data_IF_929648957660
#
_entry.id   IF_929648957660
#
_cell.length_a   1.000
_cell.length_b   1.000
_cell.length_c   1.000
_cell.angle_alpha   90.00
_cell.angle_beta   90.00
_cell.angle_gamma   90.00
#
_symmetry.space_group_name_H-M   'P 1'
#
loop_
_entity.id
_entity.type
_entity.pdbx_description
1 polymer ?
#
# COMPACT_ATOMS: atom_id res chain seq x y z
N UNK A 1 15.19 -8.52 18.75
CA UNK A 1 14.28 -8.21 17.18
C UNK A 1 15.84 -8.03 16.27
N UNK A 2 15.97 -8.85 15.55
CA UNK A 2 17.17 -8.49 14.18
C UNK A 2 16.76 -7.03 13.83
N UNK A 3 17.57 -5.90 14.12
CA UNK A 3 17.55 -4.90 13.31
C UNK A 3 18.47 -5.28 11.86
N UNK A 4 17.68 -5.94 10.89
CA UNK A 4 17.97 -6.55 9.64
C UNK A 4 18.94 -4.70 8.87
N UNK A 5 20.04 -5.02 9.11
CA UNK A 5 21.10 -3.97 8.42
C UNK A 5 20.73 -3.71 6.39
N UNK A 6 20.52 -2.18 6.92
CA UNK A 6 19.72 -1.72 5.48
C UNK A 6 20.94 -1.65 4.49
N UNK A 7 21.03 -3.02 3.63
CA UNK A 7 22.39 -2.67 2.80
C UNK A 7 22.26 -1.69 1.84
N UNK A 8 20.69 -1.01 1.85
CA UNK A 8 20.50 0.07 0.45
C UNK A 8 19.68 1.50 1.01
N UNK A 9 19.98 2.39 0.90
CA UNK A 9 19.55 3.13 1.86
C UNK A 9 18.44 4.03 0.80
N UNK A 10 18.32 3.48 -0.72
CA UNK A 10 17.77 4.05 -1.31
C UNK A 10 15.96 3.34 -1.05
N UNK A 11 16.20 2.24 -0.87
CA UNK A 11 14.59 1.75 -0.19
C UNK A 11 13.67 2.78 0.35
N UNK A 12 14.14 3.56 1.34
CA UNK A 12 13.79 4.34 2.28
C UNK A 12 13.13 5.57 1.56
N UNK A 13 13.46 5.50 0.14
CA UNK A 13 12.86 6.41 -0.86
C UNK A 13 11.74 6.15 -1.98
N UNK A 14 11.10 5.01 -1.56
CA UNK A 14 10.50 4.44 -3.09
C UNK A 14 9.57 3.08 -2.13
N UNK A 15 8.90 2.37 -2.56
CA UNK A 15 8.24 1.51 -2.78
C UNK A 15 8.85 0.17 -3.27
N UNK A 16 9.68 -0.65 -2.62
CA UNK A 16 10.87 -1.90 -2.96
C UNK A 16 10.60 -3.27 -2.50
N UNK A 17 9.35 -3.00 -1.52
CA UNK A 17 8.89 -4.87 -1.40
C UNK A 17 9.75 -5.19 -0.95
N UNK A 18 10.33 -5.36 0.15
CA UNK A 18 11.66 -5.88 0.52
C UNK A 18 12.60 -6.48 -0.38
N UNK A 19 12.73 -6.05 -1.87
CA UNK A 19 13.80 -6.29 -2.72
C UNK A 19 14.99 -5.48 -1.95
N UNK A 20 16.35 -5.98 -1.89
CA UNK A 20 17.29 -5.30 -1.99
C UNK A 20 18.73 -5.76 -3.40
N UNK A 21 19.61 -4.20 -3.20
CA UNK A 21 20.93 -5.17 -4.06
C UNK A 21 21.71 -6.28 -3.22
N UNK A 22 21.58 -7.16 -4.62
CA UNK A 22 21.98 -7.98 -3.84
C UNK A 22 23.81 -7.98 -4.52
N UNK A 23 24.68 -8.41 -4.06
CA UNK A 23 26.12 -8.49 -3.74
C UNK A 23 26.49 -10.10 -4.17
N UNK A 24 27.74 -10.61 -5.13
CA UNK A 24 28.05 -11.24 -5.32
C UNK A 24 29.09 -11.41 -6.48
N UNK A 25 29.51 -12.34 -7.14
CA UNK A 25 30.89 -12.29 -7.61
C UNK A 25 30.30 -13.29 -9.33
N UNK A 26 30.75 -12.76 -10.37
CA UNK A 26 30.88 -13.10 -11.85
C UNK A 26 31.97 -14.59 -11.85
N UNK A 27 31.77 -15.58 -11.92
CA UNK A 27 32.37 -16.74 -12.17
C UNK A 27 32.71 -17.00 -13.56
N UNK A 28 34.16 -17.43 -13.86
CA UNK A 28 34.29 -17.54 -15.60
C UNK A 28 34.44 -19.26 -15.50
N UNK A 29 34.91 -19.50 -16.64
CA UNK A 29 34.76 -21.05 -16.70
C UNK A 29 35.83 -22.01 -16.09
N UNK A 30 37.23 -20.78 -16.08
CA UNK A 30 38.18 -20.87 -15.56
C UNK A 30 38.21 -20.39 -13.89
N UNK A 31 37.07 -20.06 -13.45
CA UNK A 31 36.47 -20.34 -11.95
C UNK A 31 37.35 -18.80 -11.50
N UNK A 32 37.41 -17.92 -12.30
CA UNK A 32 38.26 -16.46 -12.07
C UNK A 32 36.60 -15.45 -10.70
N UNK A 33 36.82 -15.03 -9.83
CA UNK A 33 35.53 -14.79 -9.56
C UNK A 33 36.09 -13.07 -9.89
N UNK A 34 34.96 -11.93 -10.31
CA UNK A 34 35.28 -10.62 -10.51
C UNK A 34 33.33 -10.46 -9.51
N UNK A 35 34.17 -9.08 -8.48
CA UNK A 35 33.46 -9.04 -7.99
C UNK A 35 31.52 -8.05 -8.53
N UNK A 36 30.62 -8.56 -8.60
CA UNK A 36 29.77 -7.50 -9.06
C UNK A 36 28.18 -7.13 -7.95
N UNK A 37 27.43 -6.49 -8.59
CA UNK A 37 26.14 -5.91 -8.00
C UNK A 37 25.06 -6.40 -8.74
N UNK A 38 23.74 -6.50 -8.05
CA UNK A 38 22.44 -6.88 -9.09
C UNK A 38 21.61 -6.08 -8.05
N UNK A 39 21.09 -4.84 -9.33
CA UNK A 39 19.95 -3.72 -8.64
C UNK A 39 18.97 -4.10 -9.04
N UNK A 40 17.87 -3.50 -7.79
CA UNK A 40 16.25 -4.22 -8.56
C UNK A 40 15.85 -3.52 -9.71
N UNK A 41 15.29 -3.27 -10.72
CA UNK A 41 14.82 -2.57 -11.55
C UNK A 41 13.25 -1.74 -10.99
N UNK A 42 13.88 -0.61 -10.84
CA UNK A 42 13.30 0.84 -10.59
C UNK A 42 12.52 1.72 -11.08
N UNK A 43 11.05 1.75 -11.36
CA UNK A 43 10.41 2.55 -11.96
C UNK A 43 9.98 3.73 -11.65
N UNK A 44 9.67 5.03 -11.98
CA UNK A 44 8.68 6.27 -11.67
C UNK A 44 7.31 5.79 -12.33
N UNK A 45 6.38 5.56 -11.23
CA UNK A 45 4.96 5.32 -11.84
C UNK A 45 3.83 6.16 -10.86
N UNK A 46 3.04 6.72 -11.79
CA UNK A 46 1.69 8.13 -10.93
C UNK A 46 0.90 6.80 -10.31
N UNK A 47 -0.03 6.51 -9.25
CA UNK A 47 -0.73 5.90 -8.61
C UNK A 47 -1.64 6.51 -8.74
N UNK A 48 -2.93 5.96 -8.61
CA UNK A 48 -4.66 6.73 -8.15
C UNK A 48 -4.77 6.06 -6.55
N UNK A 49 -5.14 6.50 -5.74
CA UNK A 49 -5.30 6.15 -4.31
C UNK A 49 -7.30 6.56 -4.08
N UNK A 50 -8.07 5.62 -4.27
CA UNK A 50 -9.35 5.64 -4.88
C UNK A 50 -9.91 5.96 -2.92
N UNK A 51 -9.55 5.54 -1.96
CA UNK A 51 -10.37 6.49 -0.66
C UNK A 51 -9.74 7.72 -0.42
N UNK A 52 -8.75 8.19 -1.11
CA UNK A 52 -7.93 9.63 -0.62
C UNK A 52 -8.29 10.37 -2.28
N UNK A 53 -8.65 10.00 -3.32
CA UNK A 53 -9.43 10.74 -4.67
C UNK A 53 -7.91 11.37 -5.07
N UNK A 54 -7.24 10.40 -5.27
CA UNK A 54 -5.62 11.54 -5.43
C UNK A 54 -4.73 10.70 -5.77
N UNK A 55 -3.69 11.27 -6.78
CA UNK A 55 -2.85 10.66 -7.60
C UNK A 55 -1.44 11.07 -7.07
N UNK A 56 -0.74 10.11 -6.95
CA UNK A 56 0.63 10.49 -6.25
C UNK A 56 1.81 9.28 -6.70
N UNK A 57 2.27 10.50 -7.07
CA UNK A 57 4.03 9.59 -7.68
C UNK A 57 5.06 8.82 -6.87
N UNK A 58 5.30 8.04 -7.37
CA UNK A 58 6.11 7.12 -6.30
C UNK A 58 7.42 6.41 -7.52
N UNK A 59 8.92 6.02 -6.84
CA UNK A 59 9.20 5.46 -7.35
C UNK A 59 9.37 3.72 -6.91
N UNK A 60 9.23 2.66 -7.63
CA UNK A 60 8.95 1.70 -6.88
C UNK A 60 9.67 0.46 -7.85
N UNK A 61 10.12 -0.73 -7.62
CA UNK A 61 10.16 -2.09 -8.49
C UNK A 61 9.38 -2.74 -9.18
N UNK A 62 9.77 -2.90 -10.01
CA UNK A 62 8.76 -3.91 -10.70
C UNK A 62 8.31 -4.99 -10.24
N UNK A 63 8.38 -5.33 -9.17
CA UNK A 63 8.32 -6.37 -8.44
C UNK A 63 6.76 -6.14 -7.18
N UNK A 64 7.15 -4.80 -6.87
CA UNK A 64 6.05 -4.24 -6.05
C UNK A 64 5.01 -3.78 -6.90
N UNK A 65 5.11 -3.29 -8.06
CA UNK A 65 3.98 -2.82 -9.01
C UNK A 65 3.20 -4.24 -9.51
N UNK A 66 4.25 -5.34 -9.62
CA UNK A 66 3.19 -6.95 -9.65
C UNK A 66 2.20 -7.10 -8.81
N UNK A 67 2.78 -7.02 -7.10
CA UNK A 67 1.93 -7.33 -6.51
C UNK A 67 1.12 -6.51 -6.06
N UNK A 68 0.99 -5.07 -6.08
CA UNK A 68 -0.28 -4.36 -6.57
C UNK A 68 -0.92 -4.62 -7.12
N UNK A 69 -0.71 -5.06 -8.33
CA UNK A 69 -2.02 -5.59 -9.39
C UNK A 69 -2.37 -6.25 -9.03
N UNK A 70 -1.85 -7.22 -7.74
CA UNK A 70 -2.51 -8.74 -6.93
C UNK A 70 -3.09 -8.43 -6.93
N UNK A 71 -3.26 -7.21 -5.73
CA UNK A 71 -3.81 -6.76 -4.61
C UNK A 71 -4.90 -5.92 -4.57
N UNK A 72 -4.92 -5.15 -6.49
CA UNK A 72 -6.08 -4.76 -6.62
C UNK A 72 -6.09 -2.88 -6.49
N UNK A 73 -4.73 -2.69 -6.39
CA UNK A 73 -4.35 -0.51 -6.47
C UNK A 73 -3.54 -0.90 -5.46
N UNK A 74 -2.93 0.62 -4.94
CA UNK A 74 -2.46 1.29 -4.18
C UNK A 74 -2.90 0.63 -2.73
N UNK A 75 -4.15 1.65 -2.48
CA UNK A 75 -4.56 1.16 -1.11
C UNK A 75 -4.82 0.13 -0.23
N UNK A 76 -5.27 -0.50 -0.92
CA UNK A 76 -5.08 -2.23 -0.39
C UNK A 76 -3.75 -3.09 -0.32
N UNK A 77 -2.56 -2.54 -1.50
CA UNK A 77 -1.14 -2.94 -1.51
C UNK A 77 -0.52 -2.64 0.10
N UNK A 78 -1.17 -0.71 0.61
CA UNK A 78 -0.21 0.09 1.77
C UNK A 78 -0.76 -0.94 2.87
N UNK A 79 -2.03 -1.17 3.19
CA UNK A 79 -3.05 -1.67 4.14
C UNK A 79 -2.11 -3.68 4.15
N UNK A 80 -2.01 -4.37 3.62
CA UNK A 80 -1.93 -5.52 3.80
C UNK A 80 0.48 -5.82 3.74
N UNK A 81 0.77 -4.62 3.06
CA UNK A 81 2.06 -5.01 3.20
C UNK A 81 2.94 -4.77 4.84
N UNK A 82 3.62 -5.22 4.75
CA UNK A 82 4.04 -5.83 5.99
C UNK A 82 5.46 -4.62 6.26
N UNK A 83 5.55 -4.08 7.72
CA UNK A 83 6.13 -3.13 7.82
C UNK A 83 7.52 -3.12 7.61
N UNK A 84 8.33 -4.55 7.83
CA UNK A 84 9.31 -4.69 7.14
C UNK A 84 9.44 -4.52 5.80
N UNK A 85 8.86 -4.29 4.44
CA UNK A 85 8.87 -4.13 3.40
C UNK A 85 8.39 -2.60 3.00
N UNK A 86 7.55 -1.85 3.62
CA UNK A 86 6.85 -0.41 4.06
C UNK A 86 8.09 0.30 4.59
N UNK A 87 9.49 0.38 3.88
CA UNK A 87 10.88 1.52 4.88
C UNK A 87 10.32 2.87 4.07
N UNK A 88 9.36 3.17 3.49
CA UNK A 88 9.09 4.58 2.95
C UNK A 88 8.30 5.42 3.44
N UNK A 89 8.63 6.42 4.14
CA UNK A 89 7.92 7.42 5.26
C UNK A 89 7.14 7.59 4.61
N UNK A 90 6.68 8.65 4.00
CA UNK A 90 5.89 8.60 2.81
C UNK A 90 4.20 8.01 2.62
N UNK A 91 4.84 6.76 2.04
CA UNK A 91 4.07 5.59 2.08
C UNK A 91 3.41 4.73 3.80
N UNK A 92 4.42 5.09 4.51
CA UNK A 92 3.94 4.74 6.13
C UNK A 92 2.62 6.01 6.46
N UNK A 93 2.90 7.22 6.12
CA UNK A 93 1.70 7.92 6.44
C UNK A 93 0.59 8.25 5.71
N UNK A 94 0.78 8.11 4.40
CA UNK A 94 -0.33 7.50 3.68
C UNK A 94 -0.95 6.01 3.78
N UNK A 95 -0.44 5.01 4.64
CA UNK A 95 -1.14 4.26 5.10
C UNK A 95 -1.66 4.47 6.11
N UNK A 96 -1.38 5.19 7.16
CA UNK A 96 -2.38 5.17 8.27
C UNK A 96 -3.31 6.47 7.92
N UNK A 97 -3.27 7.41 6.66
CA UNK A 97 -4.07 8.54 6.77
C UNK A 97 -5.36 7.78 5.84
N UNK A 98 -5.15 6.78 5.07
CA UNK A 98 -5.94 5.66 4.54
C UNK A 98 -6.72 4.79 5.76
N UNK A 99 -6.42 4.60 6.88
CA UNK A 99 -6.75 3.63 8.08
C UNK A 99 -7.65 4.65 8.84
N UNK A 100 -7.41 5.95 8.82
CA UNK A 100 -7.83 6.41 9.47
C UNK A 100 -9.17 7.17 8.79
N UNK A 101 -9.33 7.54 7.72
CA UNK A 101 -10.55 7.73 6.30
C UNK A 101 -11.12 6.90 6.49
N UNK A 102 -10.81 5.45 6.35
CA UNK A 102 -11.45 4.12 6.56
C UNK A 102 -12.29 3.65 7.99
N UNK A 103 -12.04 4.41 8.72
CA UNK A 103 -12.03 4.03 10.01
C UNK A 103 -13.22 5.07 10.50
N UNK A 104 -13.37 6.33 9.99
CA UNK A 104 -14.24 7.11 10.07
C UNK A 104 -15.87 7.14 9.08
N UNK A 105 -15.52 6.24 7.81
CA UNK A 105 -16.58 5.92 7.41
C UNK A 105 -17.42 4.92 7.70
N UNK A 106 -16.34 3.77 8.41
CA UNK A 106 -16.94 2.86 9.25
C UNK A 106 -18.35 3.30 10.18
N UNK A 107 -17.50 4.19 11.20
CA UNK A 107 -18.34 5.00 12.07
C UNK A 107 -19.54 5.96 11.81
N UNK A 108 -19.42 6.58 10.78
CA UNK A 108 -20.26 7.40 9.98
C UNK A 108 -21.29 6.85 9.52
N UNK A 109 -21.24 5.08 9.12
CA UNK A 109 -21.89 4.23 8.63
C UNK A 109 -22.55 3.73 10.09
N UNK A 110 -22.41 3.55 11.11
CA UNK A 110 -22.97 2.82 12.25
C UNK A 110 -23.43 3.95 12.80
N UNK A 111 -23.06 5.27 12.80
CA UNK A 111 -23.79 5.89 13.09
C UNK A 111 -24.94 6.14 12.43
N UNK A 112 -24.96 6.23 11.01
CA UNK A 112 -26.36 6.45 9.96
C UNK A 112 -27.29 5.17 10.81
N UNK A 113 -26.57 3.80 10.66
CA UNK A 113 -27.25 2.82 11.08
C UNK A 113 -28.23 2.98 12.24
N UNK A 114 -27.68 3.59 13.50
CA UNK A 114 -27.76 3.85 15.10
C UNK A 114 -29.18 4.85 14.96
N UNK A 115 -28.85 6.05 13.69
CA UNK A 115 -29.77 7.24 13.86
C UNK A 115 -30.91 6.99 12.51
N UNK A 116 -30.81 5.55 12.30
CA UNK A 116 -32.84 5.02 11.61
C UNK A 116 -33.81 4.45 12.59
N UNK A 117 -34.49 5.97 13.18
CA UNK A 117 -35.27 5.64 13.82
C UNK A 117 -36.61 5.10 12.88
N UNK A 118 -37.08 4.44 13.32
CA UNK A 118 -38.33 3.47 12.71
C UNK A 118 -39.28 4.26 11.74
N UNK A 119 -38.92 4.05 10.09
CA UNK A 119 -40.04 4.74 9.46
C UNK A 119 -41.38 3.67 9.15
N UNK A 120 -41.86 3.01 10.32
CA UNK A 120 -42.49 2.15 10.74
C UNK A 120 -44.06 2.57 11.26
N UNK A 121 -44.02 4.12 10.93
CA UNK A 121 -45.19 4.69 11.25
C UNK A 121 -46.02 5.45 9.89
N UNK A 122 -46.11 4.05 9.26
CA UNK A 122 -46.97 4.67 7.96
C UNK A 122 -48.33 5.12 8.03
N UNK A 123 -48.36 6.89 8.00
CA UNK A 123 -49.83 7.03 8.34
C UNK A 123 -50.64 6.51 7.77
N UNK A 124 -51.66 5.89 7.93
CA UNK A 124 -52.85 4.93 7.92
C UNK A 124 -53.12 5.99 6.60
N UNK A 125 -53.35 6.23 5.78
CA UNK A 125 -54.64 6.91 5.04
C UNK A 125 -56.02 6.83 5.47
N UNK A 126 -56.74 8.04 5.94
CA UNK A 126 -57.79 7.91 6.08
C UNK A 126 -58.85 7.46 4.87
N UNK A 127 -59.41 6.45 5.21
CA UNK A 127 -60.27 6.04 4.31
C UNK A 127 -61.59 7.05 3.99
N UNK A 128 -61.57 8.00 3.07
CA UNK A 128 -62.92 8.56 2.46
C UNK A 128 -64.15 7.24 2.18
N UNK A 129 -65.31 7.93 2.89
CA UNK A 129 -66.51 7.65 2.65
C UNK A 129 -67.32 7.62 1.56
#
# INVERSE_FOLDING_TARGET
MSSKAHTMLRRFRGLYGGRHIQFGNQISHAENKTRRCWKPNVLRKRLYSAVLDRWFRFRMTAAALKTMQKHGGLDQYLLRSRDDELLYDRAIRLRESIRQVLLAHREARENAAAYAPDSDTSPSSPSVK
#
